data_IF_689254359218
#
_entry.id   IF_689254359218
#
_cell.length_a   1.000
_cell.length_b   1.000
_cell.length_c   1.000
_cell.angle_alpha   90.00
_cell.angle_beta   90.00
_cell.angle_gamma   90.00
#
_symmetry.space_group_name_H-M   'P 1'
#
loop_
_entity.id
_entity.type
_entity.pdbx_description
1 polymer ?
#
# COMPACT_ATOMS: atom_id res chain seq x y z
N UNK A 1 20.11 -13.17 17.49
CA UNK A 1 17.83 -13.56 17.54
C UNK A 1 17.57 -12.79 15.86
N UNK A 2 17.15 -14.26 15.31
CA UNK A 2 17.06 -14.62 13.79
C UNK A 2 15.45 -14.01 13.57
N UNK A 3 14.76 -12.72 12.65
CA UNK A 3 13.93 -12.30 12.22
C UNK A 3 13.57 -12.74 10.84
N UNK A 4 12.38 -13.37 10.68
CA UNK A 4 12.16 -14.07 9.22
C UNK A 4 10.93 -13.08 8.40
N UNK A 5 10.86 -12.68 7.29
CA UNK A 5 9.37 -11.77 6.95
C UNK A 5 9.88 -12.56 5.53
N UNK A 6 8.42 -13.02 4.65
CA UNK A 6 8.21 -13.39 3.35
C UNK A 6 6.89 -13.02 2.84
N UNK A 7 7.32 -12.87 1.08
CA UNK A 7 5.87 -12.76 0.53
C UNK A 7 5.71 -13.05 -1.01
N UNK A 8 4.76 -12.61 -1.73
CA UNK A 8 4.76 -12.85 -2.54
C UNK A 8 3.99 -11.93 -3.43
N UNK A 9 4.01 -11.19 -4.56
CA UNK A 9 3.53 -10.51 -5.28
C UNK A 9 3.29 -10.69 -6.86
N UNK A 10 2.25 -10.56 -6.77
CA UNK A 10 1.36 -11.22 -8.52
C UNK A 10 1.39 -9.70 -9.46
N UNK A 11 1.26 -9.63 -10.71
CA UNK A 11 0.96 -8.26 -11.33
C UNK A 11 0.53 -8.84 -12.73
N UNK A 12 0.03 -8.03 -13.04
CA UNK A 12 -0.63 -8.04 -14.29
C UNK A 12 -1.13 -7.19 -15.24
N UNK A 13 -0.33 -6.51 -16.44
CA UNK A 13 -0.71 -5.28 -16.90
C UNK A 13 -1.82 -5.65 -18.61
N UNK A 14 -2.77 -5.36 -18.80
CA UNK A 14 -3.33 -5.41 -20.47
C UNK A 14 -3.47 -3.94 -20.54
N UNK A 15 -4.22 -3.55 -21.78
CA UNK A 15 -3.94 -2.13 -22.62
C UNK A 15 -4.58 -1.64 -21.95
N UNK A 16 -5.80 -1.93 -21.13
CA UNK A 16 -6.55 -1.08 -20.73
C UNK A 16 -7.27 -1.23 -18.86
N UNK A 17 -6.74 -2.17 -18.65
CA UNK A 17 -6.35 -2.28 -17.12
C UNK A 17 -5.37 -3.00 -16.13
N UNK A 18 -5.17 -3.20 -15.40
CA UNK A 18 -3.98 -3.66 -14.68
C UNK A 18 -4.21 -4.23 -12.98
N UNK A 19 -3.47 -4.81 -12.65
CA UNK A 19 -4.27 -5.51 -11.05
C UNK A 19 -2.81 -6.00 -10.50
N UNK A 20 -2.62 -5.42 -9.53
CA UNK A 20 -1.58 -5.88 -8.48
C UNK A 20 -1.79 -6.01 -7.07
N UNK A 21 -1.56 -7.34 -6.65
CA UNK A 21 -2.27 -8.08 -5.59
C UNK A 21 -0.55 -8.46 -4.68
N UNK A 22 -0.42 -8.66 -3.27
CA UNK A 22 0.12 -9.58 -2.62
C UNK A 22 -0.02 -9.72 -1.73
N UNK A 23 0.44 -10.95 -0.59
CA UNK A 23 0.61 -11.36 0.87
C UNK A 23 2.14 -11.49 0.99
N UNK A 24 2.17 -11.00 2.21
CA UNK A 24 3.10 -11.07 3.41
C UNK A 24 3.07 -11.20 4.68
N UNK A 25 4.26 -12.07 5.41
CA UNK A 25 3.89 -12.54 6.39
C UNK A 25 5.38 -11.82 7.18
N UNK A 26 4.73 -11.36 8.35
CA UNK A 26 6.24 -10.33 8.78
C UNK A 26 6.05 -11.46 10.11
N UNK A 27 6.93 -11.52 11.11
CA UNK A 27 7.62 -12.02 11.81
C UNK A 27 7.33 -13.49 12.23
N UNK A 28 7.34 -14.37 11.34
CA UNK A 28 6.56 -15.67 11.50
C UNK A 28 7.53 -16.92 12.77
N UNK A 29 8.67 -15.59 12.78
CA UNK A 29 9.40 -16.91 14.05
C UNK A 29 9.15 -16.30 15.11
N UNK A 30 8.18 -14.93 15.01
CA UNK A 30 7.69 -14.34 16.75
C UNK A 30 9.00 -13.99 17.52
N UNK A 31 9.74 -13.74 17.13
CA UNK A 31 11.43 -13.37 17.76
C UNK A 31 11.43 -12.97 19.28
N UNK A 32 11.59 -13.30 20.41
CA UNK A 32 11.86 -12.27 21.83
C UNK A 32 12.58 -11.32 21.28
N UNK A 33 12.62 -9.92 21.84
CA UNK A 33 13.08 -8.75 21.40
C UNK A 33 13.42 -8.57 22.78
N UNK A 34 12.87 -8.75 23.68
CA UNK A 34 13.22 -8.71 25.12
C UNK A 34 14.68 -8.24 25.83
N UNK A 35 15.21 -6.99 26.30
CA UNK A 35 16.44 -6.93 26.92
C UNK A 35 16.20 -7.01 28.00
N UNK A 36 16.02 -7.51 29.14
CA UNK A 36 15.54 -7.94 30.39
C UNK A 36 15.24 -9.71 30.13
N UNK A 37 15.26 -10.33 31.14
CA UNK A 37 14.97 -11.64 31.09
C UNK A 37 13.45 -12.38 30.75
N UNK A 38 12.64 -11.39 30.28
CA UNK A 38 10.93 -11.24 30.18
C UNK A 38 11.24 -11.57 28.80
N UNK A 39 9.35 -12.03 28.68
CA UNK A 39 9.55 -12.89 27.33
C UNK A 39 8.25 -12.17 26.26
N UNK A 40 8.79 -11.21 25.66
CA UNK A 40 8.84 -10.16 24.57
C UNK A 40 8.47 -10.94 23.36
N UNK A 41 7.32 -11.14 22.68
CA UNK A 41 7.93 -11.54 21.51
C UNK A 41 7.01 -11.07 20.58
N UNK A 42 7.96 -10.65 19.17
CA UNK A 42 7.41 -9.71 18.28
C UNK A 42 5.96 -10.22 18.01
N UNK A 43 4.89 -9.52 17.55
CA UNK A 43 3.46 -10.94 17.26
C UNK A 43 3.67 -10.65 15.17
N UNK A 44 3.37 -11.75 15.12
CA UNK A 44 3.30 -11.94 13.63
C UNK A 44 2.24 -11.51 13.08
N UNK A 45 2.53 -10.93 11.78
CA UNK A 45 1.43 -10.16 11.12
C UNK A 45 1.31 -10.23 9.90
N UNK A 46 -0.09 -10.58 9.22
CA UNK A 46 -0.05 -10.90 7.76
C UNK A 46 -0.88 -9.21 7.13
N UNK A 47 -0.24 -9.78 6.03
CA UNK A 47 -0.74 -8.43 4.93
C UNK A 47 -0.77 -8.92 4.04
N UNK A 48 -2.27 -8.64 3.60
CA UNK A 48 -2.73 -8.70 1.70
C UNK A 48 -3.21 -7.40 1.33
N UNK A 49 -2.78 -6.85 0.74
CA UNK A 49 -3.19 -6.08 -0.94
C UNK A 49 -3.57 -6.59 -2.46
N UNK A 50 -4.56 -5.50 -2.60
CA UNK A 50 -5.18 -5.57 -4.10
C UNK A 50 -5.25 -4.31 -4.87
N UNK A 51 -4.57 -4.38 -5.49
CA UNK A 51 -4.82 -2.67 -6.24
C UNK A 51 -5.05 -3.14 -7.73
N UNK A 52 -5.90 -2.00 -8.33
CA UNK A 52 -6.52 -2.40 -9.88
C UNK A 52 -6.33 -1.18 -10.35
N UNK A 53 -6.14 -0.84 -11.47
CA UNK A 53 -6.13 0.32 -12.31
C UNK A 53 -6.97 0.08 -13.88
N UNK A 54 -7.78 0.73 -13.58
CA UNK A 54 -9.00 0.74 -14.94
C UNK A 54 -8.79 2.32 -15.57
N UNK A 55 -8.24 2.23 -16.54
CA UNK A 55 -8.41 3.29 -18.01
C UNK A 55 -9.99 2.85 -18.29
N UNK A 56 -10.67 4.22 -17.86
CA UNK A 56 -11.92 4.61 -18.12
C UNK A 56 -12.46 5.85 -19.47
N UNK A 57 -11.09 6.14 -19.85
CA UNK A 57 -11.24 7.16 -20.77
C UNK A 57 -9.96 7.89 -21.24
N UNK A 58 -9.20 7.83 -22.44
CA UNK A 58 -7.89 7.90 -22.67
C UNK A 58 -7.08 9.13 -22.00
N UNK A 59 -7.75 9.49 -21.02
CA UNK A 59 -6.65 10.27 -20.09
C UNK A 59 -7.33 10.00 -18.81
N UNK A 60 -8.15 9.20 -18.33
CA UNK A 60 -8.60 9.15 -17.07
C UNK A 60 -8.88 7.11 -16.63
N UNK A 61 -7.93 7.52 -15.65
CA UNK A 61 -8.03 6.43 -14.90
C UNK A 61 -9.08 5.96 -13.23
N UNK A 62 -9.28 4.91 -12.58
CA UNK A 62 -9.34 4.83 -11.94
C UNK A 62 -8.77 3.90 -11.06
N UNK A 63 -8.26 4.24 -9.51
CA UNK A 63 -7.41 3.56 -9.16
C UNK A 63 -8.05 2.60 -7.72
N UNK A 64 -8.66 2.08 -7.71
CA UNK A 64 -9.63 1.04 -6.50
C UNK A 64 -8.36 0.19 -5.79
N UNK A 65 -8.18 0.20 -4.66
CA UNK A 65 -6.88 -0.16 -3.31
C UNK A 65 -8.13 -0.73 -2.23
N UNK A 66 -7.04 -1.88 -2.20
CA UNK A 66 -7.76 -2.82 -0.77
C UNK A 66 -6.48 -3.18 -0.12
N UNK A 67 -6.81 -2.93 1.29
CA UNK A 67 -5.31 -3.15 2.21
C UNK A 67 -5.96 -3.33 3.35
N UNK A 68 -5.52 -4.83 3.74
CA UNK A 68 -5.38 -5.99 4.84
C UNK A 68 -4.68 -6.17 5.43
N UNK A 69 -4.47 -6.03 6.80
CA UNK A 69 -3.48 -6.00 7.83
C UNK A 69 -3.92 -6.90 8.96
N UNK A 70 -3.42 -7.90 9.56
CA UNK A 70 -3.57 -8.55 11.41
C UNK A 70 -2.70 -8.95 11.98
N UNK A 71 -2.63 -8.63 12.95
CA UNK A 71 -1.57 -8.82 13.90
C UNK A 71 -2.10 -9.65 14.81
N UNK A 72 -0.84 -11.18 14.90
CA UNK A 72 -1.56 -11.77 15.60
C UNK A 72 -0.52 -11.82 16.86
N UNK A 73 -1.34 -11.23 18.22
CA UNK A 73 -0.68 -11.78 19.71
C UNK A 73 -0.48 -13.36 19.72
N UNK A 74 0.28 -13.59 20.08
CA UNK A 74 1.09 -15.39 20.72
C UNK A 74 1.32 -15.12 21.97
N UNK A 75 1.62 -13.85 22.76
CA UNK A 75 1.43 -13.99 24.16
C UNK A 75 0.12 -13.84 25.03
N UNK A 76 0.12 -14.99 25.69
CA UNK A 76 -0.96 -15.75 26.35
C UNK A 76 -1.12 -14.61 27.58
N UNK A 77 -0.72 -13.51 27.80
CA UNK A 77 -1.33 -12.67 28.73
C UNK A 77 -2.59 -12.40 28.79
N UNK A 78 -3.80 -13.18 29.47
CA UNK A 78 -5.10 -12.39 29.72
C UNK A 78 -6.25 -11.91 27.77
N UNK A 79 -5.60 -12.32 26.96
CA UNK A 79 -6.45 -12.29 25.88
C UNK A 79 -6.05 -12.12 24.26
N UNK A 80 -6.19 -12.36 23.75
CA UNK A 80 -6.16 -12.81 22.02
C UNK A 80 -6.20 -11.38 21.51
N UNK A 81 -5.60 -10.58 21.81
CA UNK A 81 -5.77 -9.43 20.88
C UNK A 81 -5.15 -9.86 19.53
N UNK A 82 -5.92 -10.20 18.52
CA UNK A 82 -5.77 -9.93 16.92
C UNK A 82 -6.40 -8.88 16.55
N UNK A 83 -4.82 -8.13 16.32
CA UNK A 83 -5.39 -6.24 15.99
C UNK A 83 -5.38 -6.71 14.27
N UNK A 84 -6.52 -6.01 13.58
CA UNK A 84 -7.05 -5.84 12.42
C UNK A 84 -7.04 -5.10 11.50
N UNK A 85 -6.52 -4.28 10.39
CA UNK A 85 -7.23 -3.19 9.61
C UNK A 85 -7.57 -3.46 8.52
N UNK A 86 -8.80 -2.79 7.99
CA UNK A 86 -9.25 -2.76 7.19
C UNK A 86 -9.26 -1.18 5.66
N UNK A 87 -8.68 -1.15 4.78
CA UNK A 87 -8.66 0.36 4.56
C UNK A 87 -9.34 -0.17 2.80
N UNK A 88 -10.17 0.53 2.44
CA UNK A 88 -10.81 0.96 1.35
C UNK A 88 -10.49 1.64 0.15
N UNK A 89 -9.68 2.27 -0.26
CA UNK A 89 -9.80 3.28 -1.09
C UNK A 89 -10.15 3.58 -2.72
N UNK A 90 -10.54 4.34 -3.16
CA UNK A 90 -10.44 4.41 -4.54
C UNK A 90 -9.65 6.15 -4.68
N UNK A 91 -8.92 5.92 -5.96
CA UNK A 91 -8.10 7.29 -6.63
C UNK A 91 -8.47 7.08 -8.16
N UNK A 92 -8.85 8.78 -8.54
CA UNK A 92 -9.26 8.84 -10.09
C UNK A 92 -8.18 9.68 -10.40
N UNK A 93 -7.52 9.43 -11.33
CA UNK A 93 -6.00 10.20 -12.08
C UNK A 93 -6.50 11.22 -13.59
N UNK A 94 -5.70 11.69 -13.44
CA UNK A 94 -5.84 12.34 -15.02
C UNK A 94 -4.74 12.83 -16.08
N UNK A 95 -4.54 12.02 -16.57
CA UNK A 95 -3.11 12.28 -17.27
C UNK A 95 -3.14 13.46 -18.45
N UNK A 96 -2.13 14.10 -18.27
CA UNK A 96 -2.56 15.63 -19.37
C UNK A 96 -1.81 15.74 -20.49
N UNK A 97 -0.88 14.49 -20.65
CA UNK A 97 -0.36 14.59 -21.96
C UNK A 97 -0.78 12.72 -22.37
N UNK A 98 -0.55 12.78 -23.79
CA UNK A 98 -0.65 11.19 -23.76
C UNK A 98 0.38 10.43 -23.91
N UNK A 99 1.13 10.94 -23.80
CA UNK A 99 2.70 10.96 -23.12
C UNK A 99 2.65 9.96 -21.71
N UNK A 100 1.84 10.12 -20.83
CA UNK A 100 1.27 10.15 -20.06
C UNK A 100 2.85 10.87 -18.99
N UNK A 101 3.34 11.54 -18.87
CA UNK A 101 5.09 12.46 -17.94
C UNK A 101 3.61 13.28 -17.30
N UNK A 102 2.57 13.59 -17.26
CA UNK A 102 2.11 14.53 -16.20
C UNK A 102 0.77 14.06 -16.00
N UNK A 103 0.82 13.40 -14.50
CA UNK A 103 -0.48 12.51 -14.17
C UNK A 103 -0.64 13.48 -12.66
N UNK A 104 -2.17 13.69 -12.49
CA UNK A 104 -2.59 14.18 -11.40
C UNK A 104 -3.98 13.35 -11.02
N UNK A 105 -3.66 12.59 -9.40
CA UNK A 105 -4.77 11.64 -8.96
C UNK A 105 -5.28 12.65 -7.78
N UNK A 106 -6.61 11.93 -6.94
CA UNK A 106 -7.18 12.52 -6.36
C UNK A 106 -7.60 11.53 -6.16
N UNK A 107 -8.20 11.22 -4.40
CA UNK A 107 -9.39 10.69 -4.04
C UNK A 107 -9.52 9.92 -2.72
N UNK A 108 -10.26 9.27 -2.19
CA UNK A 108 -10.10 8.96 -0.97
C UNK A 108 -10.70 7.51 -0.07
N UNK A 109 -10.60 7.62 0.93
CA UNK A 109 -11.21 6.03 0.88
C UNK A 109 -11.37 6.35 2.57
N UNK A 110 -11.60 4.56 3.11
CA UNK A 110 -11.80 4.54 4.67
C UNK A 110 -11.09 3.18 5.73
N UNK A 111 -11.25 3.55 6.44
CA UNK A 111 -10.07 2.25 7.29
C UNK A 111 -11.10 2.22 8.12
N UNK A 112 -11.47 0.62 7.94
CA UNK A 112 -12.64 0.15 9.44
C UNK A 112 -12.24 0.34 10.57
N UNK A 113 -10.93 0.82 10.91
CA UNK A 113 -10.93 1.51 12.66
C UNK A 113 -11.75 2.75 12.69
N UNK A 114 -12.29 3.40 11.80
CA UNK A 114 -12.80 4.97 11.98
C UNK A 114 -12.39 6.37 11.24
N UNK A 115 -11.17 5.75 10.26
CA UNK A 115 -10.38 7.09 10.13
C UNK A 115 -11.16 7.52 8.30
N UNK A 116 -11.56 8.59 8.07
CA UNK A 116 -11.70 9.01 6.63
C UNK A 116 -10.16 9.26 5.62
N UNK A 117 -10.13 8.79 4.42
CA UNK A 117 -8.76 9.49 4.39
C UNK A 117 -8.91 10.13 3.04
N UNK A 118 -8.16 11.30 2.84
CA UNK A 118 -8.13 11.81 1.59
C UNK A 118 -6.92 11.69 1.15
N UNK A 119 -6.62 11.49 -0.50
CA UNK A 119 -5.00 11.57 -1.39
C UNK A 119 -5.27 12.26 -2.08
N UNK A 120 -3.99 13.03 -2.39
CA UNK A 120 -3.65 13.48 -3.88
C UNK A 120 -2.32 13.70 -4.03
N UNK A 121 -2.11 13.38 -5.40
CA UNK A 121 -0.65 13.16 -5.57
C UNK A 121 -0.55 13.52 -7.44
N UNK A 122 0.84 13.80 -7.35
CA UNK A 122 1.34 14.08 -8.56
C UNK A 122 2.61 13.21 -9.15
N UNK A 123 2.61 13.00 -10.40
CA UNK A 123 3.54 12.08 -11.00
C UNK A 123 3.82 13.16 -12.34
N UNK A 124 5.18 13.36 -11.87
CA UNK A 124 5.78 13.75 -13.24
C UNK A 124 7.04 13.40 -13.28
N UNK A 125 6.60 12.56 -14.56
CA UNK A 125 8.22 11.48 -15.27
C UNK A 125 9.03 10.80 -14.48
N UNK A 126 7.98 10.38 -13.76
CA UNK A 126 8.40 9.04 -13.12
C UNK A 126 8.73 9.13 -11.12
N UNK A 127 8.99 10.82 -11.49
CA UNK A 127 8.87 11.31 -9.68
C UNK A 127 7.26 12.16 -8.96
N UNK A 128 7.07 11.11 -8.14
CA UNK A 128 6.07 11.03 -7.22
C UNK A 128 5.56 11.47 -5.93
N UNK A 129 4.86 12.75 -6.33
CA UNK A 129 4.70 13.87 -5.12
C UNK A 129 3.51 12.41 -4.37
N UNK A 130 3.04 12.62 -3.15
CA UNK A 130 2.23 12.20 -2.46
C UNK A 130 1.63 12.88 -0.84
N UNK A 131 0.31 13.30 -1.10
CA UNK A 131 -0.12 13.70 0.46
C UNK A 131 -1.21 13.23 0.59
N UNK A 132 -1.42 12.63 2.17
CA UNK A 132 -2.83 12.05 2.67
C UNK A 132 -2.74 12.70 3.52
N UNK A 133 -4.14 12.52 3.97
CA UNK A 133 -4.89 13.38 5.22
C UNK A 133 -6.08 12.24 5.64
N UNK A 134 -5.57 11.75 7.30
CA UNK A 134 -6.51 11.09 7.99
C UNK A 134 -7.22 12.23 8.91
N UNK A 135 -8.60 11.37 8.92
CA UNK A 135 -9.54 12.03 9.51
C UNK A 135 -10.27 11.50 10.45
N UNK A 136 -10.12 11.22 11.76
CA UNK A 136 -10.70 10.33 12.42
C UNK A 136 -12.42 10.85 12.63
N UNK A 137 -13.04 9.37 12.11
CA UNK A 137 -14.58 9.60 12.25
C UNK A 137 -15.46 9.23 12.79
N UNK A 138 -14.65 8.56 14.10
CA UNK A 138 -15.29 8.12 15.50
C UNK A 138 -14.92 8.45 16.53
N UNK A 139 -16.27 9.39 17.10
CA UNK A 139 -15.67 9.81 17.95
C UNK A 139 -15.73 9.08 19.60
N UNK A 140 -16.14 7.61 19.08
CA UNK A 140 -16.24 6.21 19.91
C UNK A 140 -15.32 5.06 18.83
N UNK A 141 -14.52 5.58 18.56
CA UNK A 141 -13.85 4.17 17.43
C UNK A 141 -12.78 3.28 19.01
N UNK A 142 -12.93 2.46 18.62
CA UNK A 142 -12.53 1.31 19.05
C UNK A 142 -11.23 1.89 19.92
N UNK A 143 -11.42 2.39 21.23
CA UNK A 143 -11.02 3.34 22.32
C UNK A 143 -10.53 1.44 22.99
N UNK A 144 -9.32 1.53 22.70
CA UNK A 144 -8.35 0.68 23.46
C UNK A 144 -8.51 1.44 24.77
N UNK A 145 -9.02 1.13 25.74
CA UNK A 145 -9.58 1.63 27.10
C UNK A 145 -8.07 2.07 27.61
N UNK A 146 -7.37 3.04 27.17
CA UNK A 146 -6.18 3.17 27.56
C UNK A 146 -6.29 4.36 28.54
N UNK A 147 -6.76 4.47 29.77
CA UNK A 147 -7.22 5.07 30.92
C UNK A 147 -6.25 6.46 30.79
N UNK A 148 -6.86 7.57 30.57
CA UNK A 148 -6.21 8.89 30.19
C UNK A 148 -5.68 9.60 28.54
N UNK A 149 -6.33 8.25 27.94
CA UNK A 149 -5.93 9.78 26.73
C UNK A 149 -7.29 10.28 26.53
N UNK A 150 -7.24 11.77 26.46
CA UNK A 150 -8.46 12.47 25.95
C UNK A 150 -8.89 12.26 25.05
N UNK A 151 -10.16 11.96 24.36
CA UNK A 151 -10.85 12.20 23.05
C UNK A 151 -10.16 13.33 22.03
N UNK A 152 -9.32 13.33 21.94
CA UNK A 152 -8.54 14.55 20.90
C UNK A 152 -8.79 13.56 19.49
N UNK A 153 -9.71 13.94 18.68
CA UNK A 153 -9.75 13.15 17.48
C UNK A 153 -8.42 13.48 16.59
N UNK A 154 -7.79 12.46 16.79
CA UNK A 154 -6.59 12.45 15.98
C UNK A 154 -6.63 12.83 14.17
N UNK A 155 -6.12 13.78 14.26
CA UNK A 155 -5.67 13.89 12.79
C UNK A 155 -4.48 13.79 12.34
N UNK A 156 -4.01 13.08 10.88
CA UNK A 156 -2.62 12.68 10.91
C UNK A 156 -2.56 13.12 9.16
N UNK A 157 -1.29 13.77 8.48
CA UNK A 157 -0.85 13.61 7.54
C UNK A 157 0.41 13.21 6.97
N UNK A 158 0.62 12.56 6.12
CA UNK A 158 1.75 11.95 5.43
C UNK A 158 1.99 12.89 4.06
N UNK A 159 3.34 13.28 3.91
CA UNK A 159 3.80 13.34 2.65
C UNK A 159 4.75 12.30 1.65
N UNK A 160 4.78 11.86 0.85
CA UNK A 160 5.55 10.84 0.21
C UNK A 160 6.04 11.29 -1.23
N UNK A 161 7.12 11.42 -1.31
CA UNK A 161 7.91 11.67 -2.49
C UNK A 161 8.84 10.07 -2.64
N UNK A 162 8.69 9.25 -4.06
CA UNK A 162 9.47 8.02 -4.49
C UNK A 162 9.95 8.77 -6.29
N UNK A 163 10.94 7.93 -6.82
CA UNK A 163 11.17 8.77 -7.74
C UNK A 163 11.31 6.75 -8.62
N UNK A 164 11.04 7.06 -9.47
CA UNK A 164 11.11 5.28 -10.53
C UNK A 164 11.77 5.93 -11.52
N UNK A 165 12.97 5.37 -11.65
CA UNK A 165 13.77 5.17 -12.89
C UNK A 165 14.06 4.07 -14.14
N UNK A 166 13.63 4.25 -15.25
CA UNK A 166 13.50 3.25 -15.96
C UNK A 166 15.40 2.70 -16.62
N UNK A 167 15.62 1.86 -15.68
CA UNK A 167 17.47 2.02 -15.80
C UNK A 167 17.73 0.69 -17.30
N UNK A 168 16.79 0.02 -17.53
CA UNK A 168 16.60 -0.67 -18.82
C UNK A 168 16.12 -0.10 -20.17
N UNK A 169 17.36 0.16 -20.78
CA UNK A 169 16.56 0.42 -22.38
C UNK A 169 16.11 -1.30 -22.91
N UNK A 170 15.33 -1.53 -22.90
CA UNK A 170 15.18 -2.35 -24.16
C UNK A 170 15.73 -2.50 -25.30
N UNK A 171 16.51 -3.57 -25.71
CA UNK A 171 17.14 -3.70 -26.71
C UNK A 171 16.61 -3.48 -27.60
N UNK A 172 16.67 -2.58 -28.72
CA UNK A 172 15.88 -2.71 -29.91
C UNK A 172 16.61 -3.90 -30.90
N UNK A 173 15.94 -4.59 -30.85
CA UNK A 173 16.55 -5.69 -32.11
C UNK A 173 16.13 -5.41 -33.02
N UNK A 174 17.00 -4.87 -34.32
CA UNK A 174 17.25 -5.00 -34.73
C UNK A 174 17.19 -6.32 -35.51
N UNK A 175 15.87 -6.52 -36.60
CA UNK A 175 15.71 -7.48 -37.94
C UNK A 175 17.10 -7.71 -38.75
N UNK A 176 17.58 -8.62 -38.20
CA UNK A 176 18.87 -9.11 -39.37
C UNK A 176 17.65 -9.72 -40.60
N UNK A 177 17.68 -8.74 -41.40
CA UNK A 177 17.08 -9.21 -42.85
C UNK A 177 18.07 -10.63 -43.01
N UNK A 178 17.86 -11.28 -42.96
CA UNK A 178 19.23 -12.76 -43.82
C UNK A 178 18.32 -12.58 -45.28
N UNK A 179 19.47 -11.86 -46.02
CA UNK A 179 19.45 -12.57 -47.45
C UNK A 179 20.04 -13.65 -47.98
N UNK A 180 19.31 -14.70 -48.15
CA UNK A 180 19.56 -15.76 -48.65
C UNK A 180 20.74 -15.50 -49.98
N UNK A 181 21.80 -16.00 -49.79
CA UNK A 181 22.51 -16.08 -51.28
C UNK A 181 22.31 -17.01 -52.19
N UNK A 182 21.58 -16.94 -52.96
CA UNK A 182 21.74 -18.02 -53.98
C UNK A 182 22.94 -18.07 -54.51
#
# INVERSE_FOLDING_TARGET
>A
MADFSGGIMVSHRSSSWGIEGGIALNHFTSPNYSLSNGDDRLPMTMIANVIATVDVAPRIFIKPLLFFQNTMNTNDVGGVFSAYELNVQALVGYHFNDTKDLTLYAGGGYRVSGDAIIRVGLDVKGLKFGFAYDINTQSNGLSYNVPNFNNNTGMAFEVGLSYVAKIFKVPVIKDVLFCPRF
#
